data_IF_296523836452
#
_entry.id   IF_296523836452
#
_cell.length_a   1.000
_cell.length_b   1.000
_cell.length_c   1.000
_cell.angle_alpha   90.00
_cell.angle_beta   90.00
_cell.angle_gamma   90.00
#
_symmetry.space_group_name_H-M   'P 1'
#
loop_
_entity.id
_entity.type
_entity.pdbx_description
1 polymer ?
#
# COMPACT_ATOMS: atom_id res chain seq x y z
N UNK A 1 16.64 16.25 17.00
CA UNK A 1 17.51 15.41 16.96
C UNK A 1 18.88 15.80 16.50
N UNK A 2 18.98 16.27 14.77
CA UNK A 2 19.63 16.83 14.46
C UNK A 2 20.73 17.88 14.95
N UNK A 3 19.32 18.92 15.35
CA UNK A 3 19.60 20.28 16.69
C UNK A 3 20.65 19.89 17.65
N UNK A 4 20.11 18.72 18.21
CA UNK A 4 20.63 18.15 19.62
C UNK A 4 22.32 17.42 19.18
N UNK A 5 21.89 17.10 18.35
CA UNK A 5 23.44 16.71 17.39
C UNK A 5 24.86 17.92 17.38
N UNK A 6 24.49 18.93 17.38
CA UNK A 6 25.26 20.46 17.44
C UNK A 6 25.56 20.38 16.00
N UNK A 7 25.06 19.77 15.14
CA UNK A 7 25.29 20.15 13.59
C UNK A 7 24.83 21.20 13.23
N UNK A 8 25.76 22.08 12.61
CA UNK A 8 25.85 23.59 12.08
C UNK A 8 24.61 23.52 10.67
N UNK A 9 23.91 24.01 11.06
CA UNK A 9 22.85 24.42 9.65
C UNK A 9 22.38 22.50 8.61
N UNK A 10 21.83 22.05 9.70
CA UNK A 10 21.23 20.78 8.96
C UNK A 10 20.27 21.49 7.47
N UNK A 11 20.31 20.74 6.07
CA UNK A 11 19.42 21.00 5.52
C UNK A 11 19.26 19.44 4.70
N UNK A 12 17.81 19.43 4.82
CA UNK A 12 16.89 18.39 4.00
C UNK A 12 16.95 19.20 2.35
N UNK A 13 18.09 18.82 1.84
CA UNK A 13 18.05 18.82 -0.15
C UNK A 13 17.44 17.76 -0.98
N UNK A 14 16.77 17.02 -1.27
CA UNK A 14 15.81 16.30 -1.01
C UNK A 14 15.45 14.81 -0.73
N UNK A 15 14.05 14.62 -0.69
CA UNK A 15 13.43 12.94 -0.53
C UNK A 15 13.80 12.00 -1.40
N UNK A 16 14.40 10.87 -0.70
CA UNK A 16 15.01 9.52 -2.10
C UNK A 16 13.92 8.78 -2.76
N UNK A 17 12.60 8.91 -1.60
CA UNK A 17 11.46 7.99 -1.52
C UNK A 17 11.18 8.48 -2.72
N UNK A 18 10.72 9.91 -3.57
CA UNK A 18 10.44 10.17 -4.70
C UNK A 18 10.84 9.55 -5.66
N UNK A 19 12.59 9.15 -5.75
CA UNK A 19 13.30 9.21 -6.86
C UNK A 19 13.36 7.56 -7.04
N UNK A 20 12.43 6.47 -5.82
CA UNK A 20 12.53 5.31 -6.00
C UNK A 20 11.74 4.54 -7.58
N UNK A 21 12.92 3.54 -7.74
CA UNK A 21 12.40 2.95 -9.22
C UNK A 21 10.66 1.80 -8.38
N UNK A 22 10.17 1.48 -9.18
CA UNK A 22 8.52 0.72 -8.72
C UNK A 22 9.46 -0.81 -8.16
N UNK A 23 8.53 -0.92 -7.10
CA UNK A 23 8.99 -2.27 -6.37
C UNK A 23 8.85 -3.40 -7.33
N UNK A 24 10.08 -4.33 -7.26
CA UNK A 24 10.20 -5.85 -8.16
C UNK A 24 9.02 -6.43 -7.28
N UNK A 25 8.81 -7.76 -8.45
CA UNK A 25 8.03 -8.65 -8.00
C UNK A 25 8.89 -9.68 -8.93
N UNK A 26 8.42 -10.92 -7.75
CA UNK A 26 9.19 -12.27 -8.68
C UNK A 26 8.32 -12.51 -9.98
N UNK A 27 8.20 -12.63 -10.66
CA UNK A 27 7.39 -13.16 -12.10
C UNK A 27 6.62 -14.53 -12.08
N UNK A 28 7.61 -15.65 -11.23
CA UNK A 28 6.43 -16.66 -11.56
C UNK A 28 5.85 -16.86 -10.12
N UNK A 29 5.81 -16.14 -9.25
CA UNK A 29 5.14 -15.83 -8.07
C UNK A 29 3.82 -15.23 -8.62
N UNK A 30 3.81 -13.52 -9.03
CA UNK A 30 3.06 -13.17 -9.67
C UNK A 30 2.00 -13.57 -10.71
N UNK A 31 2.82 -14.41 -11.59
CA UNK A 31 1.82 -15.39 -12.41
C UNK A 31 1.08 -16.43 -12.03
N UNK A 32 1.82 -16.96 -10.93
CA UNK A 32 0.94 -18.18 -10.17
C UNK A 32 -0.32 -17.27 -9.20
N UNK A 33 -0.01 -16.62 -8.93
CA UNK A 33 -1.14 -15.74 -7.79
C UNK A 33 -1.88 -15.29 -8.58
N UNK A 34 -2.13 -14.52 -9.80
CA UNK A 34 -2.64 -13.85 -10.75
C UNK A 34 -3.46 -14.76 -11.52
N UNK A 35 -2.92 -15.94 -11.64
CA UNK A 35 -3.62 -16.92 -12.01
C UNK A 35 -4.81 -17.91 -11.35
N UNK A 36 -4.50 -17.82 -9.77
CA UNK A 36 -5.24 -18.26 -8.85
C UNK A 36 -6.35 -17.68 -8.41
N UNK A 37 -6.01 -16.39 -8.26
CA UNK A 37 -7.13 -14.82 -7.90
C UNK A 37 -7.91 -14.64 -9.54
N UNK A 38 -7.53 -14.68 -10.24
CA UNK A 38 -9.12 -14.87 -11.52
C UNK A 38 -9.04 -13.54 -11.45
N UNK A 39 -10.47 -13.46 -12.18
CA UNK A 39 -11.03 -12.10 -12.55
C UNK A 39 -11.84 -11.29 -11.39
N UNK A 40 -12.06 -12.24 -10.34
CA UNK A 40 -12.58 -11.49 -9.40
C UNK A 40 -12.23 -10.39 -8.41
N UNK A 41 -13.13 -9.76 -8.08
CA UNK A 41 -12.79 -8.32 -7.38
C UNK A 41 -11.65 -8.63 -6.70
N UNK A 42 -10.94 -7.94 -6.33
CA UNK A 42 -9.75 -7.55 -5.22
C UNK A 42 -9.67 -6.16 -4.77
N UNK A 43 -9.33 -6.39 -3.28
CA UNK A 43 -8.85 -5.03 -2.92
C UNK A 43 -7.68 -5.34 -1.77
N UNK A 44 -6.89 -4.30 -1.88
CA UNK A 44 -5.25 -4.86 -0.93
C UNK A 44 -5.16 -3.80 0.59
N UNK A 45 -5.39 -4.06 1.71
CA UNK A 45 -5.09 -3.57 2.34
C UNK A 45 -3.25 -3.67 2.80
N UNK A 46 -2.51 -2.83 2.66
CA UNK A 46 -1.16 -3.12 2.24
C UNK A 46 -0.45 -2.15 3.60
N UNK A 47 0.36 -2.82 4.37
CA UNK A 47 1.28 -2.31 5.67
C UNK A 47 0.47 -2.07 6.90
N UNK A 48 -0.91 -3.03 6.77
CA UNK A 48 -1.78 -2.57 7.90
C UNK A 48 -0.51 -2.79 9.22
N UNK A 49 -1.43 -1.97 10.13
CA UNK A 49 -1.01 -2.05 11.88
C UNK A 49 -2.43 -2.18 12.35
N UNK A 50 -2.17 -2.86 14.45
CA UNK A 50 -2.89 -3.01 14.74
C UNK A 50 -4.66 -2.47 15.24
N UNK A 51 -5.39 -3.19 15.09
CA UNK A 51 -6.51 -2.56 14.73
C UNK A 51 -6.87 -2.19 13.35
N UNK A 52 -6.06 -2.00 12.60
CA UNK A 52 -6.46 -2.13 11.29
C UNK A 52 -6.46 -2.93 10.62
N UNK A 53 -6.72 -4.69 10.50
CA UNK A 53 -6.62 -5.71 10.33
C UNK A 53 -7.83 -6.46 10.58
N UNK A 54 -8.58 -6.27 11.94
CA UNK A 54 -10.06 -6.13 12.68
C UNK A 54 -10.64 -5.87 11.25
N UNK A 55 -10.67 -4.51 11.20
CA UNK A 55 -11.29 -3.51 10.35
C UNK A 55 -11.92 -3.89 9.05
N UNK A 56 -10.49 -4.14 8.51
CA UNK A 56 -10.37 -4.88 7.12
C UNK A 56 -10.60 -6.11 7.04
N UNK A 57 -11.08 -7.21 8.15
CA UNK A 57 -11.85 -8.21 8.62
C UNK A 57 -13.13 -7.75 8.48
N UNK A 58 -13.84 -7.34 9.44
CA UNK A 58 -15.33 -7.07 9.27
C UNK A 58 -15.76 -6.20 8.29
N UNK A 59 -14.76 -5.19 7.34
CA UNK A 59 -14.98 -4.93 5.97
C UNK A 59 -15.22 -5.93 4.87
N UNK A 60 -14.22 -6.86 5.04
CA UNK A 60 -14.71 -7.54 4.17
C UNK A 60 -15.94 -8.86 4.24
N UNK A 61 -16.48 -8.79 5.63
CA UNK A 61 -17.43 -9.21 5.81
C UNK A 61 -18.84 -8.61 5.35
N UNK A 62 -18.86 -7.73 5.36
CA UNK A 62 -19.60 -6.43 4.85
C UNK A 62 -20.08 -6.48 3.27
N UNK A 63 -18.74 -5.93 2.68
CA UNK A 63 -18.76 -6.20 1.06
C UNK A 63 -19.24 -7.75 0.72
N UNK A 64 -18.89 -9.05 1.18
CA UNK A 64 -18.62 -10.04 0.99
C UNK A 64 -20.46 -10.36 -0.05
N UNK A 65 -21.39 -9.57 1.11
CA UNK A 65 -22.98 -9.69 0.73
C UNK A 65 -23.30 -9.55 -0.70
N UNK A 66 -22.84 -8.74 -1.44
CA UNK A 66 -22.93 -8.16 -2.72
C UNK A 66 -21.59 -8.35 -3.59
N UNK A 67 -20.53 -8.83 -3.28
CA UNK A 67 -18.96 -9.55 -3.65
C UNK A 67 -19.18 -10.76 -3.29
N UNK A 68 -20.13 -11.96 -3.77
CA UNK A 68 -19.55 -13.42 -2.81
C UNK A 68 -18.21 -14.06 -3.50
N UNK A 69 -17.74 -13.48 -4.54
CA UNK A 69 -16.34 -13.81 -5.01
C UNK A 69 -15.37 -12.63 -4.50
N UNK A 70 -15.44 -11.92 -3.65
CA UNK A 70 -14.31 -10.45 -3.52
C UNK A 70 -12.98 -11.34 -2.35
N UNK A 71 -12.00 -11.19 -3.03
CA UNK A 71 -10.68 -11.77 -2.27
C UNK A 71 -10.37 -10.21 -1.77
N UNK A 72 -10.08 -10.12 -0.45
CA UNK A 72 -9.48 -8.78 0.21
C UNK A 72 -7.83 -9.71 0.62
N UNK A 73 -6.75 -8.89 0.42
CA UNK A 73 -5.67 -9.20 0.13
C UNK A 73 -4.78 -8.06 1.79
N UNK A 74 -4.66 -8.87 2.76
CA UNK A 74 -4.24 -8.15 4.01
C UNK A 74 -2.34 -8.35 4.02
N UNK A 75 -1.48 -7.42 4.16
CA UNK A 75 -0.45 -7.70 3.84
C UNK A 75 0.19 -6.21 5.33
N UNK A 76 0.24 -7.45 6.83
CA UNK A 76 0.91 -6.47 8.01
C UNK A 76 2.36 -5.62 7.63
N UNK A 77 2.22 -4.63 8.64
CA UNK A 77 3.43 -3.81 8.60
C UNK A 77 4.53 -4.99 9.28
N UNK A 78 4.14 -5.51 10.07
CA UNK A 78 5.34 -6.71 10.38
C UNK A 78 4.54 -8.26 10.14
N UNK A 79 4.96 -8.63 9.31
CA UNK A 79 4.90 -10.45 8.55
C UNK A 79 4.77 -11.21 10.90
N UNK A 80 5.56 -10.88 11.43
CA UNK A 80 5.64 -11.79 12.94
C UNK A 80 3.74 -12.25 13.19
N UNK A 81 3.33 -10.75 12.87
CA UNK A 81 1.63 -10.71 13.07
C UNK A 81 0.88 -11.68 12.07
N UNK A 82 1.05 -12.60 11.54
CA UNK A 82 0.27 -13.38 10.37
C UNK A 82 -0.57 -14.50 11.02
N UNK A 83 -0.27 -14.91 11.88
CA UNK A 83 -0.82 -16.25 12.87
C UNK A 83 -1.66 -15.68 13.69
N UNK A 84 -1.37 -14.18 14.66
CA UNK A 84 -2.43 -13.66 14.78
C UNK A 84 -3.60 -13.28 14.26
N UNK A 85 -3.59 -12.81 12.84
CA UNK A 85 -4.36 -11.93 11.73
C UNK A 85 -5.50 -13.19 11.41
N UNK A 86 -4.35 -14.44 11.25
CA UNK A 86 -4.50 -15.90 10.47
C UNK A 86 -5.91 -16.36 11.54
N UNK A 87 -6.07 -16.29 13.05
CA UNK A 87 -6.45 -16.97 13.46
C UNK A 87 -7.71 -15.73 13.96
N UNK A 88 -7.26 -14.74 14.07
CA UNK A 88 -8.55 -13.65 14.08
C UNK A 88 -9.66 -14.07 13.32
N UNK A 89 -9.08 -13.84 11.84
CA UNK A 89 -10.13 -13.92 11.01
C UNK A 89 -10.78 -15.68 10.66
N UNK A 90 -10.12 -16.61 10.71
CA UNK A 90 -11.03 -17.98 10.80
C UNK A 90 -11.82 -17.84 11.82
N UNK A 91 -11.80 -17.28 13.11
CA UNK A 91 -12.60 -16.89 13.70
C UNK A 91 -14.16 -16.41 13.42
N UNK A 92 -13.99 -15.94 12.26
CA UNK A 92 -15.25 -15.13 11.72
C UNK A 92 -15.74 -16.10 10.92
N UNK A 93 -15.47 -17.46 10.30
CA UNK A 93 -15.58 -18.32 9.93
C UNK A 93 -15.54 -17.56 8.11
N UNK A 94 -14.32 -16.67 8.08
CA UNK A 94 -13.91 -16.76 6.91
C UNK A 94 -12.63 -17.31 6.06
N UNK A 95 -12.56 -18.05 5.25
CA UNK A 95 -11.66 -18.90 4.29
C UNK A 95 -10.27 -18.32 4.31
N UNK A 96 -9.04 -18.56 4.99
CA UNK A 96 -8.04 -17.74 5.25
C UNK A 96 -7.04 -18.52 4.23
N UNK A 97 -6.08 -17.96 3.11
CA UNK A 97 -5.14 -18.35 2.72
C UNK A 97 -3.28 -17.58 2.90
N UNK A 98 -2.21 -18.23 3.24
CA UNK A 98 -1.73 -17.35 3.33
C UNK A 98 -0.16 -17.62 3.02
N UNK A 99 0.17 -16.46 2.49
CA UNK A 99 2.09 -16.38 1.55
C UNK A 99 2.81 -17.19 2.27
N UNK A 100 2.60 -17.18 3.48
CA UNK A 100 4.25 -17.32 4.33
C UNK A 100 3.98 -19.39 4.55
N UNK A 101 3.16 -19.78 4.04
CA UNK A 101 2.97 -21.19 4.14
C UNK A 101 2.80 -21.56 2.42
N UNK A 102 3.41 -21.45 1.87
CA UNK A 102 2.94 -21.64 0.00
C UNK A 102 1.58 -21.64 -0.51
N UNK A 103 1.02 -22.00 0.10
CA UNK A 103 -0.76 -21.61 -0.30
C UNK A 103 -0.98 -20.29 -1.33
N UNK A 104 -2.06 -20.79 -2.37
CA UNK A 104 -2.51 -20.07 -2.89
C UNK A 104 -3.64 -20.09 -2.90
N UNK A 105 -4.32 -18.40 -3.07
CA UNK A 105 -6.06 -18.10 -2.89
C UNK A 105 -6.48 -19.39 -3.97
N UNK A 106 -7.96 -20.00 -3.56
CA UNK A 106 -8.50 -20.72 -3.71
C UNK A 106 -10.12 -20.02 -4.33
N UNK A 107 -10.88 -20.48 -5.44
CA UNK A 107 -12.08 -19.71 -5.68
C UNK A 107 -12.91 -19.64 -3.89
N UNK A 108 -13.06 -20.51 -3.08
CA UNK A 108 -13.66 -20.38 -1.60
C UNK A 108 -12.84 -19.56 -0.58
N UNK A 109 -11.67 -18.87 -1.04
CA UNK A 109 -10.69 -17.99 -0.12
C UNK A 109 -11.08 -16.36 -0.44
N UNK A 110 -11.57 -16.48 0.97
CA UNK A 110 -12.12 -14.90 1.28
C UNK A 110 -11.01 -14.11 1.74
N UNK A 111 -10.00 -14.28 2.66
CA UNK A 111 -8.65 -13.44 2.80
C UNK A 111 -7.63 -14.34 2.81
N UNK A 112 -6.63 -12.95 1.88
CA UNK A 112 -5.19 -13.77 1.38
C UNK A 112 -4.07 -13.03 1.92
N UNK A 113 -3.45 -13.61 3.02
CA UNK A 113 -2.23 -12.90 4.30
C UNK A 113 -1.08 -13.26 3.01
N UNK A 114 -0.69 -11.94 3.26
CA UNK A 114 0.83 -11.55 2.80
C UNK A 114 1.76 -11.36 3.96
N UNK A 115 1.94 -12.26 5.14
CA UNK A 115 2.76 -12.29 5.83
C UNK A 115 4.45 -12.89 5.32
N UNK A 116 4.82 -12.08 4.50
CA UNK A 116 6.39 -12.26 4.29
C UNK A 116 7.13 -11.09 4.04
N UNK A 117 7.93 -10.88 4.13
CA UNK A 117 9.11 -9.74 3.83
C UNK A 117 9.69 -9.35 2.37
N UNK A 118 9.39 -8.26 1.98
CA UNK A 118 10.08 -7.96 0.65
C UNK A 118 9.13 -8.43 -0.46
N UNK A 119 8.13 -8.59 -0.48
CA UNK A 119 7.21 -8.90 -1.53
C UNK A 119 6.00 -7.75 -1.88
N UNK A 120 6.31 -6.64 -1.80
CA UNK A 120 4.96 -5.48 -1.77
C UNK A 120 4.95 -5.06 -3.09
N UNK A 121 5.98 -5.24 -3.87
CA UNK A 121 5.96 -4.94 -5.50
C UNK A 121 4.74 -5.93 -6.09
N UNK A 122 4.88 -7.22 -5.41
CA UNK A 122 4.07 -8.42 -5.86
C UNK A 122 2.83 -7.79 -5.18
N UNK A 123 2.00 -7.75 -4.23
CA UNK A 123 0.97 -7.64 -3.60
C UNK A 123 0.28 -6.46 -4.36
N UNK A 124 0.85 -4.92 -4.38
CA UNK A 124 0.50 -4.03 -5.28
C UNK A 124 0.16 -4.67 -6.62
N UNK A 125 0.89 -5.67 -7.32
CA UNK A 125 0.09 -5.61 -8.70
C UNK A 125 -0.88 -6.62 -8.97
N UNK A 126 -1.32 -7.26 -7.76
CA UNK A 126 -2.51 -8.45 -7.18
C UNK A 126 -3.86 -7.27 -7.37
N UNK A 127 -3.95 -6.40 -6.53
CA UNK A 127 -4.94 -5.42 -6.82
C UNK A 127 -4.76 -4.11 -7.66
N UNK A 128 -6.19 -3.39 -7.79
CA UNK A 128 -5.92 -2.15 -8.44
C UNK A 128 -6.34 -0.99 -7.27
N UNK A 129 -6.94 -1.75 -6.85
CA UNK A 129 -7.40 -0.45 -5.06
C UNK A 129 -6.12 -0.95 -3.92
N UNK A 130 -5.67 0.14 -3.23
CA UNK A 130 -4.81 0.00 -2.28
C UNK A 130 -4.97 0.76 -1.56
N UNK A 131 -5.59 0.30 -0.14
CA UNK A 131 -5.74 1.22 1.03
C UNK A 131 -4.55 0.93 1.81
N UNK A 132 -3.72 2.16 2.03
CA UNK A 132 -2.61 2.43 2.95
C UNK A 132 -2.80 2.25 4.22
N UNK A 133 -2.15 1.25 5.22
CA UNK A 133 -2.10 0.94 6.49
C UNK A 133 -1.75 1.61 7.06
N UNK A 134 -1.36 1.66 8.66
CA UNK A 134 -1.24 2.79 9.79
C UNK A 134 -1.69 4.14 9.54
N UNK A 135 -2.86 4.54 8.44
CA UNK A 135 -3.43 5.86 8.70
C UNK A 135 -5.13 6.09 9.11
N UNK A 136 -5.19 5.00 9.47
CA UNK A 136 -6.42 4.49 10.39
C UNK A 136 -6.54 4.93 11.80
N UNK A 137 -5.73 4.30 12.17
CA UNK A 137 -4.22 4.69 13.20
C UNK A 137 -3.84 5.19 13.18
N UNK A 138 -3.32 6.07 14.70
CA UNK A 138 -1.87 7.36 14.69
C UNK A 138 -0.58 6.53 14.49
N UNK A 139 -0.30 6.21 13.32
CA UNK A 139 1.10 6.27 13.09
C UNK A 139 1.49 6.75 11.77
N UNK A 140 0.98 7.65 10.88
CA UNK A 140 1.41 8.22 10.50
C UNK A 140 1.63 8.16 8.70
N UNK A 141 0.79 7.40 8.81
CA UNK A 141 0.71 6.34 6.84
C UNK A 141 2.10 5.75 6.83
N UNK A 142 1.67 5.31 5.88
CA UNK A 142 2.75 4.47 4.25
C UNK A 142 3.32 5.40 3.23
N UNK A 143 4.36 4.67 2.92
CA UNK A 143 4.73 5.47 1.25
C UNK A 143 3.90 5.59 0.16
N UNK A 144 2.93 6.48 0.06
CA UNK A 144 1.85 5.87 -0.86
C UNK A 144 2.55 6.12 -2.14
N UNK A 145 4.29 6.47 -2.40
CA UNK A 145 4.62 6.56 -3.72
C UNK A 145 5.02 5.13 -4.61
N UNK A 146 5.11 4.13 -3.63
CA UNK A 146 5.51 2.78 -4.12
C UNK A 146 3.88 2.16 -4.89
N UNK A 147 2.58 2.14 -4.09
CA UNK A 147 1.71 2.17 -5.25
C UNK A 147 0.88 2.85 -6.58
N UNK A 148 1.49 4.07 -6.04
CA UNK A 148 1.58 5.11 -7.27
C UNK A 148 2.03 4.98 -8.09
N UNK A 149 3.20 4.31 -8.38
CA UNK A 149 3.77 4.02 -9.31
C UNK A 149 3.58 2.16 -10.10
N UNK A 150 2.86 2.06 -8.97
CA UNK A 150 2.51 1.16 -10.08
C UNK A 150 0.98 0.90 -9.94
N UNK A 151 0.95 2.10 -10.58
CA UNK A 151 -0.67 2.47 -11.10
C UNK A 151 -2.03 2.24 -10.22
N UNK A 152 -1.90 2.60 -9.16
CA UNK A 152 -2.96 1.81 -7.84
C UNK A 152 -3.93 3.16 -7.42
N UNK A 153 -5.24 2.52 -7.22
CA UNK A 153 -6.04 3.38 -7.18
C UNK A 153 -5.50 3.44 -5.34
N UNK A 154 -5.36 4.49 -5.14
CA UNK A 154 -5.12 5.11 -3.09
C UNK A 154 -5.67 5.41 -2.40
N UNK A 155 -6.12 4.48 -1.28
CA UNK A 155 -7.14 4.91 -0.31
C UNK A 155 -6.55 5.08 1.28
N UNK A 156 -6.86 6.23 1.88
CA UNK A 156 -5.70 5.91 2.89
C UNK A 156 -6.84 6.79 4.08
N UNK A 157 -6.29 6.62 4.99
CA UNK A 157 -7.32 7.27 6.37
C UNK A 157 -6.20 8.70 6.83
N UNK A 158 -6.97 9.83 8.01
CA UNK A 158 -6.45 10.36 8.25
C UNK A 158 -4.51 10.74 9.20
N UNK A 159 -4.16 9.83 9.25
CA UNK A 159 -3.30 9.91 10.28
C UNK A 159 -2.08 9.83 9.12
N UNK A 160 -1.38 10.74 8.23
CA UNK A 160 -0.29 10.85 7.49
C UNK A 160 0.58 11.44 7.95
N UNK A 161 1.15 11.83 9.19
CA UNK A 161 2.02 12.37 9.15
C UNK A 161 3.18 12.38 8.85
N UNK A 162 3.95 10.98 8.73
CA UNK A 162 4.98 10.82 7.85
C UNK A 162 4.76 11.26 6.44
N UNK A 163 3.58 11.48 5.76
CA UNK A 163 3.48 11.88 4.19
C UNK A 163 2.73 13.35 4.18
N UNK A 164 2.59 13.84 4.95
CA UNK A 164 1.70 14.94 4.97
C UNK A 164 1.56 15.78 3.42
N UNK A 165 3.00 15.63 3.08
CA UNK A 165 3.21 16.67 1.63
C UNK A 165 2.63 16.21 0.24
N UNK A 166 2.65 14.28 0.30
CA UNK A 166 2.23 13.70 -0.62
C UNK A 166 1.16 12.97 -0.89
N UNK A 167 0.22 12.77 0.19
CA UNK A 167 -0.66 12.56 0.27
C UNK A 167 -2.06 13.43 -0.42
N UNK A 168 -1.64 14.73 -0.07
CA UNK A 168 -2.60 15.77 -0.33
C UNK A 168 -2.39 15.99 -1.67
N UNK A 169 -1.15 15.85 -2.34
CA UNK A 169 -1.06 16.40 -3.77
C UNK A 169 -1.39 14.83 -4.36
N UNK A 170 -1.43 13.96 -4.29
CA UNK A 170 -1.83 12.57 -4.39
C UNK A 170 -3.52 12.62 -4.84
N UNK A 171 -3.99 13.12 -3.70
CA UNK A 171 -5.71 13.52 -3.74
C UNK A 171 -5.99 15.03 -4.61
N UNK A 172 -5.33 15.81 -4.47
CA UNK A 172 -5.08 16.91 -5.69
C UNK A 172 -5.14 16.66 -7.41
N UNK A 173 -4.35 15.48 -7.41
CA UNK A 173 -4.25 15.26 -8.68
C UNK A 173 -5.49 13.81 -9.01
N UNK A 174 -6.07 13.54 -8.22
CA UNK A 174 -7.28 12.58 -8.20
C UNK A 174 -6.75 10.76 -8.21
N UNK A 175 -5.14 10.69 -7.97
CA UNK A 175 -4.49 9.66 -7.47
C UNK A 175 -4.46 8.81 -6.29
N UNK A 176 -5.40 10.03 -5.38
CA UNK A 176 -5.52 9.35 -3.95
C UNK A 176 -6.91 9.90 -3.26
N UNK A 177 -7.57 8.90 -2.52
CA UNK A 177 -8.68 9.71 -1.88
C UNK A 177 -8.87 9.44 -0.23
N UNK A 178 -8.62 10.57 0.75
CA UNK A 178 -8.88 10.24 2.16
C UNK A 178 -10.16 9.45 2.18
N UNK A 179 -10.32 8.47 3.18
CA UNK A 179 -11.41 7.84 4.01
C UNK A 179 -11.53 8.52 5.62
N UNK A 180 -12.54 8.67 6.00
CA UNK A 180 -12.40 9.29 7.14
C UNK A 180 -12.34 8.08 8.20
N UNK A 181 -12.79 7.11 7.99
CA UNK A 181 -13.46 5.96 8.74
C UNK A 181 -13.00 4.87 8.38
N UNK A 182 -13.75 3.82 8.74
CA UNK A 182 -13.91 2.38 8.09
C UNK A 182 -15.38 2.45 6.80
N UNK A 183 -16.62 2.87 7.88
CA UNK A 183 -17.29 3.30 7.29
C UNK A 183 -17.48 3.90 5.75
N UNK A 184 -16.64 5.06 5.65
CA UNK A 184 -16.46 5.99 4.30
C UNK A 184 -15.35 5.20 3.48
N UNK A 185 -14.24 4.13 3.95
CA UNK A 185 -13.64 3.15 3.77
C UNK A 185 -14.48 1.87 2.72
N UNK A 186 -15.62 1.43 3.27
CA UNK A 186 -16.28 0.72 2.92
C UNK A 186 -17.30 1.38 1.38
N UNK A 187 -17.68 2.12 1.38
CA UNK A 187 -18.91 3.23 0.80
C UNK A 187 -17.85 3.75 -0.78
N UNK A 188 -16.27 4.17 -0.50
CA UNK A 188 -15.69 4.59 -1.57
C UNK A 188 -15.10 2.67 -1.88
N UNK A 189 -15.03 1.89 -1.03
CA UNK A 189 -14.34 0.67 -2.08
C UNK A 189 -15.40 0.21 -2.98
N UNK A 190 -16.70 0.33 -2.40
CA UNK A 190 -17.83 -0.33 -3.22
C UNK A 190 -18.04 0.45 -4.78
N UNK A 191 -17.59 1.80 -4.82
CA UNK A 191 -17.81 2.64 -5.88
C UNK A 191 -16.84 1.99 -6.96
N UNK A 192 -15.56 2.02 -5.96
CA UNK A 192 -14.18 1.69 -7.06
C UNK A 192 -14.33 0.28 -7.34
N UNK A 193 -15.09 -0.85 -6.95
CA UNK A 193 -15.33 -1.89 -7.45
C UNK A 193 -16.25 -2.15 -8.31
N UNK A 194 -17.13 -1.65 -8.41
CA UNK A 194 -18.76 -1.08 -9.49
C UNK A 194 -18.47 -0.59 -10.98
N UNK A 195 -16.28 0.31 -11.10
CA UNK A 195 -16.59 0.66 -12.71
C UNK A 195 -15.17 0.96 -12.89
N UNK A 196 -14.93 1.49 -13.92
CA UNK A 196 -13.36 1.97 -13.99
C UNK A 196 -12.94 2.98 -13.32
N UNK A 197 -13.37 3.38 -12.39
CA UNK A 197 -12.69 4.87 -11.23
C UNK A 197 -11.24 4.60 -10.77
N UNK A 198 -11.15 3.25 -10.77
CA UNK A 198 -9.61 2.70 -9.93
C UNK A 198 -8.77 2.38 -10.69
N UNK A 199 -9.39 3.08 -12.16
CA UNK A 199 -8.21 2.65 -13.22
C UNK A 199 -7.40 4.37 -13.36
N UNK A 200 -8.67 4.97 -13.77
CA UNK A 200 -8.55 6.64 -13.44
C UNK A 200 -7.52 7.21 -12.54
N UNK A 201 -8.31 6.43 -11.71
CA UNK A 201 -7.16 6.91 -9.80
C UNK A 201 -5.99 6.23 -10.19
N UNK A 202 -6.05 5.11 -10.57
CA UNK A 202 -4.21 4.65 -10.44
C UNK A 202 -2.96 5.43 -11.47
N UNK A 203 -3.75 5.76 -12.70
CA UNK A 203 -2.96 6.55 -13.80
C UNK A 203 -2.45 7.67 -13.51
N UNK A 204 -3.56 8.54 -12.87
CA UNK A 204 -3.27 9.77 -11.67
C UNK A 204 -2.28 9.76 -11.40
N UNK A 205 -2.20 8.77 -10.08
CA UNK A 205 -1.16 8.06 -9.04
C UNK A 205 0.03 8.35 -9.74
N UNK A 206 -0.05 7.32 -10.83
CA UNK A 206 0.84 7.35 -11.54
C UNK A 206 1.71 8.40 -12.07
N UNK A 207 1.20 8.82 -13.24
CA UNK A 207 1.85 9.99 -13.23
C UNK A 207 2.36 10.97 -12.69
N UNK A 208 1.34 11.55 -10.95
CA UNK A 208 2.31 11.96 -10.18
C UNK A 208 3.28 11.21 -9.81
N UNK A 209 3.75 10.45 -9.50
CA UNK A 209 4.62 9.46 -8.81
C UNK A 209 5.95 9.45 -9.66
N UNK A 210 5.90 9.73 -10.91
CA UNK A 210 6.58 9.54 -11.84
C UNK A 210 7.32 11.28 -12.02
N UNK A 211 6.51 12.40 -12.12
CA UNK A 211 6.87 13.30 -11.93
C UNK A 211 7.37 13.67 -10.99
N UNK A 212 7.16 13.46 -9.66
CA UNK A 212 7.45 13.57 -8.38
C UNK A 212 8.95 13.68 -7.89
N UNK A 213 9.62 12.56 -8.73
CA UNK A 213 11.10 12.19 -8.41
C UNK A 213 12.14 12.63 -9.81
N UNK A 214 11.85 13.41 -10.87
CA UNK A 214 12.21 13.90 -11.76
C UNK A 214 13.35 14.45 -10.91
N UNK A 215 14.72 14.70 -11.09
CA UNK A 215 15.61 15.37 -10.70
C UNK A 215 15.77 15.60 -9.42
N UNK A 216 15.86 14.45 -8.40
CA UNK A 216 16.08 14.36 -7.12
C UNK A 216 17.29 13.69 -6.97
N UNK A 217 17.12 12.64 -7.65
CA UNK A 217 18.36 12.37 -7.85
C UNK A 217 19.70 13.20 -8.38
N UNK A 218 19.37 13.54 -8.98
CA UNK A 218 20.66 15.01 -9.61
C UNK A 218 21.36 15.85 -8.92
N UNK A 219 19.85 16.28 -7.81
CA UNK A 219 20.07 17.74 -6.71
C UNK A 219 20.72 16.28 -5.50
N UNK A 220 20.69 15.21 -5.53
CA UNK A 220 21.07 14.17 -4.19
C UNK A 220 22.78 14.46 -4.76
N UNK A 221 23.08 14.42 -6.09
CA UNK A 221 24.11 13.65 -6.51
C UNK A 221 24.85 15.09 -6.56
N UNK A 222 24.69 16.33 -7.15
CA UNK A 222 25.33 17.57 -6.71
C UNK A 222 25.56 18.01 -5.53
N UNK A 223 24.51 17.49 -4.42
CA UNK A 223 25.17 17.81 -3.30
C UNK A 223 26.18 17.13 -2.66
N UNK A 224 26.22 15.94 -2.68
CA UNK A 224 27.45 15.24 -2.14
C UNK A 224 28.58 14.67 -2.70
N UNK A 225 28.09 15.75 -4.28
CA UNK A 225 30.06 15.68 -5.54
C UNK A 225 31.19 16.26 -4.47
N UNK A 226 30.49 17.25 -3.80
CA UNK A 226 31.74 18.06 -2.81
C UNK A 226 32.38 17.41 -1.98
N UNK A 227 31.86 16.53 -1.43
CA UNK A 227 32.02 15.50 -0.59
C UNK A 227 32.95 14.52 -0.50
N UNK A 228 32.09 13.66 -2.15
CA UNK A 228 32.57 12.81 -2.12
C UNK A 228 34.52 12.88 -3.20
N UNK A 229 34.48 14.25 -3.41
CA UNK A 229 35.80 14.64 -4.26
C UNK A 229 36.79 14.90 -3.70
N UNK A 230 36.16 14.82 -1.82
CA UNK A 230 38.07 15.05 -0.91
C UNK A 230 38.27 14.04 -0.60
N UNK A 231 37.95 13.12 -0.57
CA UNK A 231 38.59 11.51 0.10
C UNK A 231 39.23 10.66 -1.49
N UNK A 232 39.41 11.49 -2.19
CA UNK A 232 40.63 10.88 -3.77
C UNK A 232 41.88 12.05 -3.34
#
# INVERSE_FOLDING_TARGET
YLTDLKIPKPMCIADLKRAAEPLPAEQDGLQNLSGAIGSRPVWLAASTHAGEEEGAVELHLNLRRRYPDLLTIIVPRHASRGDAIAAMAAGTGLSVARRSTGQLPRPDTDLFLGDTMGEMGLFYRLSRICFMGGSLVPHGGQNPLEPARLCRAILYGPYIDNFAMIYPALAECGGAQQVADWNILEQTLDKLLQGDSACAMGEAAQTYADSAGEGVLDIVCAALQPVLARDR
#
